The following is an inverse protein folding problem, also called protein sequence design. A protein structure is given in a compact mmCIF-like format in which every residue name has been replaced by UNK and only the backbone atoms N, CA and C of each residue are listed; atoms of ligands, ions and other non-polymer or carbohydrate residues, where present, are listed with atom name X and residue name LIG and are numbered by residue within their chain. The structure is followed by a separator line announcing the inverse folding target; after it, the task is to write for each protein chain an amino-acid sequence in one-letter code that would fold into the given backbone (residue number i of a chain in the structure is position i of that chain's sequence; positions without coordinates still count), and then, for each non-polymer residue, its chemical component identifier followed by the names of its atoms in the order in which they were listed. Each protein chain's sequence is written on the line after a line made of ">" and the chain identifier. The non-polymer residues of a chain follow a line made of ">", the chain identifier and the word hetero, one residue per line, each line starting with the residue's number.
data_IF_193460537858
#
_entry.id   IF_193460537858
#
_cell.length_a   1.000
_cell.length_b   1.000
_cell.length_c   1.000
_cell.angle_alpha   90.00
_cell.angle_beta   90.00
_cell.angle_gamma   90.00
#
_symmetry.space_group_name_H-M   'P 1'
#
loop_
_entity.id
_entity.type
_entity.pdbx_description
1 polymer ?
#
# COMPACT_ATOMS: atom_id res chain seq x y z
N UNK A 1 -13.46 6.02 -8.77
CA UNK A 1 -12.63 4.60 -8.21
C UNK A 1 -12.43 3.70 -9.19
N UNK A 2 -14.01 3.19 -9.61
CA UNK A 2 -14.21 2.12 -10.41
C UNK A 2 -13.41 1.97 -11.81
N UNK A 3 -12.72 2.39 -12.15
CA UNK A 3 -11.58 2.71 -13.24
C UNK A 3 -10.75 2.31 -12.72
N UNK A 4 -9.94 2.53 -11.86
CA UNK A 4 -8.40 2.52 -11.59
C UNK A 4 -8.66 1.34 -10.27
N UNK A 5 -9.52 0.63 -9.96
CA UNK A 5 -9.74 -0.43 -8.86
C UNK A 5 -9.99 -1.81 -9.97
N UNK A 6 -10.30 -1.51 -11.13
CA UNK A 6 -10.72 -2.69 -12.24
C UNK A 6 -9.87 -3.65 -11.74
N UNK A 7 -10.92 -5.21 -11.32
CA UNK A 7 -9.76 -6.50 -10.69
C UNK A 7 -9.55 -6.69 -9.48
N UNK A 8 -9.55 -5.44 -8.33
CA UNK A 8 -9.48 -5.43 -7.22
C UNK A 8 -10.37 -6.53 -6.77
N UNK A 9 -10.32 -7.41 -5.98
CA UNK A 9 -11.42 -7.98 -4.31
C UNK A 9 -11.85 -7.17 -3.91
N UNK A 10 -13.13 -7.32 -3.73
CA UNK A 10 -14.57 -6.75 -3.09
C UNK A 10 -14.11 -5.66 -1.62
N UNK A 11 -13.32 -6.59 -0.91
CA UNK A 11 -12.57 -6.40 0.21
C UNK A 11 -11.44 -5.10 0.12
N UNK A 12 -11.10 -5.22 -1.08
CA UNK A 12 -9.77 -3.46 -1.32
C UNK A 12 -10.58 -2.93 -1.35
N UNK A 13 -11.38 -2.90 -2.45
CA UNK A 13 -12.20 -1.72 -2.90
C UNK A 13 -13.09 -1.10 -1.62
N UNK A 14 -13.67 -1.97 -1.14
CA UNK A 14 -14.38 -1.75 0.42
C UNK A 14 -13.76 -0.50 1.08
N UNK A 15 -12.33 -1.20 1.75
CA UNK A 15 -11.09 -0.35 2.77
C UNK A 15 -10.61 0.47 1.80
N UNK A 16 -10.54 0.92 0.55
CA UNK A 16 -10.48 1.95 0.06
C UNK A 16 -11.19 3.12 -0.13
N UNK A 17 -12.14 2.61 -0.20
CA UNK A 17 -13.37 3.43 -0.21
C UNK A 17 -14.02 3.73 1.53
N UNK A 18 -13.76 3.45 2.44
CA UNK A 18 -13.64 3.57 3.58
C UNK A 18 -12.57 4.45 4.16
N UNK A 19 -11.13 4.29 3.49
CA UNK A 19 -10.70 5.13 4.28
C UNK A 19 -10.34 6.54 3.48
N UNK A 20 -10.96 6.74 1.66
CA UNK A 20 -11.37 8.12 1.21
C UNK A 20 -12.04 8.68 2.49
N UNK A 21 -13.49 7.73 2.64
CA UNK A 21 -14.54 8.86 3.66
C UNK A 21 -14.15 9.18 5.20
N UNK A 22 -13.32 8.63 6.18
CA UNK A 22 -12.94 8.10 7.02
C UNK A 22 -11.46 8.83 7.39
N UNK A 23 -10.52 8.67 6.67
CA UNK A 23 -9.31 9.02 7.04
C UNK A 23 -8.82 7.62 8.45
N UNK A 24 -9.49 6.76 8.54
CA UNK A 24 -9.43 5.67 9.88
C UNK A 24 -7.76 5.18 9.30
N UNK A 25 -7.00 5.00 11.03
CA UNK A 25 -5.67 3.54 10.22
C UNK A 25 -5.85 2.64 10.15
N UNK A 26 -7.54 1.97 10.73
CA UNK A 26 -7.56 0.54 9.81
C UNK A 26 -7.83 0.52 8.51
N UNK A 27 -8.84 1.25 8.44
CA UNK A 27 -8.94 1.11 7.20
C UNK A 27 -7.82 1.63 5.71
N UNK A 28 -6.90 2.43 6.34
CA UNK A 28 -5.59 2.95 5.83
C UNK A 28 -4.73 1.02 5.53
N UNK A 29 -4.52 0.37 6.73
CA UNK A 29 -4.21 -1.24 7.07
C UNK A 29 -4.90 -1.96 5.84
N UNK A 30 -5.91 -1.95 5.83
CA UNK A 30 -6.71 -2.56 5.14
C UNK A 30 -6.40 -2.41 3.73
N UNK A 31 -6.57 -1.04 3.18
CA UNK A 31 -6.20 -0.81 1.89
C UNK A 31 -4.95 -1.04 1.43
N UNK A 32 -4.12 -0.64 2.37
CA UNK A 32 -2.14 -1.01 1.71
C UNK A 32 -1.96 -2.09 1.62
N UNK A 33 -2.48 -3.31 2.93
CA UNK A 33 -1.94 -4.55 2.17
C UNK A 33 -3.06 -4.94 0.91
N UNK A 34 -4.59 -4.57 1.06
CA UNK A 34 -5.08 -5.31 -0.24
C UNK A 34 -4.35 -4.90 -1.54
N UNK A 35 -3.92 -3.62 -1.68
CA UNK A 35 -3.19 -3.17 -3.25
C UNK A 35 -1.86 -3.58 -3.06
N UNK A 36 -1.03 -3.99 -1.99
CA UNK A 36 -0.01 -4.45 -2.19
C UNK A 36 0.31 -6.14 -2.92
N UNK A 37 -1.23 -6.92 -2.42
CA UNK A 37 -1.45 -7.99 -2.41
C UNK A 37 -2.09 -8.42 -4.15
N UNK A 38 -2.94 -7.47 -4.45
CA UNK A 38 -3.29 -7.44 -5.90
C UNK A 38 -2.00 -7.28 -6.49
N UNK A 39 -1.20 -7.04 -6.41
CA UNK A 39 0.05 -6.30 -7.37
C UNK A 39 1.37 -7.55 -7.31
N UNK A 40 1.25 -8.58 -6.44
CA UNK A 40 1.47 -9.67 -6.07
C UNK A 40 1.66 -10.41 -7.51
N UNK A 41 2.93 -11.11 -7.60
CA UNK A 41 2.94 -12.26 -8.93
C UNK A 41 2.51 -13.21 -8.52
N UNK A 42 2.37 -13.59 -7.28
CA UNK A 42 2.29 -14.89 -6.74
C UNK A 42 1.26 -14.91 -5.32
N UNK A 43 0.42 -15.35 -4.83
CA UNK A 43 -0.80 -15.21 -3.89
C UNK A 43 0.31 -15.71 -2.52
N UNK A 44 0.59 -14.67 -1.75
CA UNK A 44 1.54 -14.71 -0.40
C UNK A 44 1.15 -15.77 0.49
N UNK A 45 1.88 -16.23 0.91
CA UNK A 45 1.76 -17.37 1.65
C UNK A 45 0.85 -17.03 3.58
N UNK A 46 0.85 -15.95 3.59
CA UNK A 46 0.10 -15.18 4.34
C UNK A 46 0.08 -13.91 4.07
N UNK A 47 -1.28 -12.78 4.70
CA UNK A 47 -0.97 -11.63 4.64
C UNK A 47 -0.39 -11.03 4.69
N UNK A 48 -0.24 -9.80 3.67
CA UNK A 48 0.74 -9.04 3.52
C UNK A 48 0.67 -7.96 4.95
N UNK A 49 -0.21 -8.25 5.72
CA UNK A 49 -0.50 -7.35 7.30
C UNK A 49 0.10 -8.32 8.23
N UNK A 50 0.31 -9.42 7.64
CA UNK A 50 1.07 -10.36 8.83
C UNK A 50 2.27 -9.80 8.94
N UNK A 51 2.74 -9.98 7.68
CA UNK A 51 4.32 -9.65 7.40
C UNK A 51 5.28 -8.74 7.94
N UNK A 52 6.06 -9.74 8.42
CA UNK A 52 7.05 -8.48 9.04
C UNK A 52 7.49 -7.26 8.14
N UNK A 53 7.47 -6.24 8.86
CA UNK A 53 7.93 -5.09 7.92
C UNK A 53 8.77 -4.78 7.82
N UNK A 54 10.32 -5.44 7.98
CA UNK A 54 11.52 -5.83 7.07
C UNK A 54 11.10 -6.28 6.02
N UNK A 55 10.32 -6.85 5.53
CA UNK A 55 10.20 -7.52 4.54
C UNK A 55 10.36 -6.78 3.19
N UNK A 56 10.92 -7.34 2.58
CA UNK A 56 11.55 -6.56 1.27
C UNK A 56 11.21 -6.42 -0.03
N UNK A 57 10.08 -5.38 -0.86
CA UNK A 57 9.38 -5.36 -1.54
C UNK A 57 9.60 -5.73 -2.81
N UNK A 58 10.96 -6.25 -3.26
CA UNK A 58 12.12 -6.46 -3.91
C UNK A 58 12.14 -8.08 -4.21
N UNK A 59 12.85 -7.93 -3.08
CA UNK A 59 13.68 -9.78 -3.06
C UNK A 59 12.48 -10.43 -1.85
N UNK A 60 11.79 -9.99 -1.74
CA UNK A 60 10.54 -11.35 -0.90
C UNK A 60 9.08 -10.97 -1.22
N UNK A 61 8.67 -10.13 -1.90
CA UNK A 61 7.76 -9.78 -2.65
C UNK A 61 7.50 -9.63 -4.11
N UNK A 62 8.81 -9.95 -5.06
CA UNK A 62 8.77 -9.78 -6.66
C UNK A 62 8.19 -8.20 -7.36
N UNK A 63 8.11 -7.45 -6.20
CA UNK A 63 7.66 -6.35 -6.91
C UNK A 63 9.01 -5.70 -7.92
N UNK A 64 8.96 -5.70 -8.89
CA UNK A 64 9.66 -5.00 -9.82
C UNK A 64 9.22 -3.56 -10.33
N UNK A 65 10.31 -2.67 -10.87
CA UNK A 65 10.00 -0.99 -10.68
C UNK A 65 8.90 -0.32 -11.58
N UNK A 66 8.47 -1.39 -12.68
CA UNK A 66 7.05 -1.15 -13.46
C UNK A 66 6.18 -1.02 -12.14
N UNK A 67 5.95 -2.21 -11.69
CA UNK A 67 5.11 -2.39 -10.72
C UNK A 67 4.63 -1.51 -9.94
N UNK A 68 5.93 -0.89 -9.45
CA UNK A 68 6.41 0.41 -8.19
C UNK A 68 5.82 1.31 -8.49
N UNK A 69 5.78 2.03 -10.19
CA UNK A 69 5.56 2.85 -10.79
C UNK A 69 3.64 2.93 -10.69
N UNK A 70 3.50 1.99 -11.13
CA UNK A 70 1.68 1.24 -11.34
C UNK A 70 1.10 1.73 -9.88
N UNK A 71 2.01 1.07 -8.90
CA UNK A 71 1.68 1.31 -7.77
C UNK A 71 1.52 2.85 -7.04
N UNK A 72 2.26 3.55 -7.13
CA UNK A 72 2.36 4.97 -7.24
C UNK A 72 0.85 5.69 -7.62
N UNK A 73 0.65 5.43 -8.49
CA UNK A 73 -0.43 6.47 -9.26
C UNK A 73 -1.68 5.65 -8.37
N UNK A 74 -1.90 4.20 -7.92
CA UNK A 74 -2.66 3.75 -7.67
C UNK A 74 -2.78 4.71 -5.60
N UNK A 75 -1.64 4.67 -4.98
CA UNK A 75 -1.74 5.35 -3.86
C UNK A 75 -2.14 6.64 -4.26
N UNK A 76 -1.43 7.45 -4.89
CA UNK A 76 -1.76 8.91 -4.88
C UNK A 76 -3.53 8.88 -5.19
N UNK A 77 -4.48 8.15 -6.03
CA UNK A 77 -5.51 8.21 -6.43
C UNK A 77 -6.22 7.86 -4.98
N UNK A 78 -6.02 6.70 -3.94
CA UNK A 78 -6.58 6.20 -2.76
C UNK A 78 -6.02 7.10 -1.56
N UNK A 79 -4.89 7.57 -1.41
CA UNK A 79 -4.80 7.50 -0.32
C UNK A 79 -4.58 9.97 -0.19
N UNK A 80 -4.85 10.25 -1.70
CA UNK A 80 -5.24 11.76 -1.61
C UNK A 80 -3.40 12.42 -1.27
N UNK A 81 -2.24 11.58 -1.70
CA UNK A 81 -1.32 11.65 -1.27
C UNK A 81 -0.39 12.30 -2.80
N UNK A 82 0.51 12.86 -2.96
CA UNK A 82 1.88 13.24 -3.95
C UNK A 82 3.20 12.41 -3.65
N UNK A 83 3.18 11.57 -4.53
CA UNK A 83 4.50 10.90 -4.36
C UNK A 83 5.24 10.88 -5.40
N UNK A 84 6.83 11.66 -4.87
CA UNK A 84 7.77 11.83 -6.06
C UNK A 84 8.92 11.26 -6.17
N UNK A 85 9.72 10.82 -7.35
CA UNK A 85 10.57 9.56 -7.46
C UNK A 85 11.71 9.97 -6.66
N UNK A 86 11.89 10.62 -5.52
CA UNK A 86 12.99 10.80 -4.89
C UNK A 86 12.59 10.09 -3.32
N UNK A 87 10.75 10.14 -3.24
CA UNK A 87 10.09 9.70 -1.86
C UNK A 87 9.99 8.16 -2.07
N UNK A 88 10.09 7.55 -3.44
CA UNK A 88 10.27 5.86 -3.16
C UNK A 88 11.93 5.58 -3.44
N UNK A 89 12.57 6.51 -4.50
CA UNK A 89 13.82 5.56 -3.83
C UNK A 89 14.65 5.36 -2.97
N UNK A 90 14.08 5.56 -1.90
CA UNK A 90 15.07 5.03 -0.25
C UNK A 90 14.00 3.87 0.13
N UNK A 91 12.72 3.35 -0.82
CA UNK A 91 11.88 2.36 -0.25
C UNK A 91 12.42 1.12 -0.30
N UNK A 92 13.11 0.18 0.15
CA UNK A 92 12.49 -1.25 0.44
C UNK A 92 12.10 -2.24 0.89
N UNK A 93 11.35 -1.72 1.61
CA UNK A 93 10.56 -2.67 2.87
C UNK A 93 9.34 -2.61 3.17
N UNK A 94 8.31 -3.22 3.18
CA UNK A 94 7.10 -2.83 3.71
C UNK A 94 6.93 -1.49 4.79
N UNK A 95 7.72 -1.97 5.88
CA UNK A 95 7.56 -0.86 6.64
C UNK A 95 7.80 0.67 6.67
N UNK A 96 9.04 0.72 5.40
CA UNK A 96 9.26 2.26 5.18
C UNK A 96 7.76 2.67 3.48
N UNK A 97 7.68 1.60 3.15
CA UNK A 97 6.84 2.02 2.37
C UNK A 97 5.22 2.39 3.23
N UNK A 98 5.30 1.59 3.92
CA UNK A 98 4.17 2.34 5.28
C UNK A 98 4.14 3.57 5.64
N UNK A 99 5.63 4.02 6.93
CA UNK A 99 5.64 5.17 7.19
C UNK A 99 5.67 6.15 6.03
N UNK A 100 6.04 6.02 4.77
CA UNK A 100 6.26 7.07 3.70
C UNK A 100 4.61 7.33 3.59
N UNK A 101 4.50 6.84 3.29
CA UNK A 101 2.58 6.49 2.83
C UNK A 101 1.54 7.15 4.18
N UNK A 102 1.79 6.72 5.45
CA UNK A 102 1.23 7.83 6.64
C UNK A 102 1.85 8.83 6.91
N UNK A 103 3.22 9.15 6.79
CA UNK A 103 3.54 10.38 6.76
C UNK A 103 2.97 11.75 5.86
N UNK A 104 2.55 10.82 4.58
CA UNK A 104 1.90 12.05 3.23
C UNK A 104 0.68 12.10 3.82
N UNK A 105 -0.27 11.11 4.41
CA UNK A 105 -1.60 10.77 4.84
C UNK A 105 -1.45 11.67 6.33
N UNK A 106 -0.46 12.03 6.93
CA UNK A 106 -0.39 12.74 8.15
C UNK A 106 -1.59 11.45 9.22
N UNK A 107 -1.27 10.09 8.88
CA UNK A 107 -1.63 9.59 10.15
C UNK A 107 -0.33 9.13 11.31
N UNK A 108 -1.34 8.66 11.85
CA UNK A 108 -0.01 8.72 13.39
C UNK A 108 1.43 7.40 12.96
N UNK A 109 2.38 7.30 13.22
CA UNK A 109 2.87 6.75 12.99
C UNK A 109 2.74 5.20 14.24
N UNK A 110 2.39 3.52 13.39
CA UNK A 110 1.76 2.67 13.78
C UNK A 110 3.08 2.01 15.18
N UNK A 111 3.07 2.15 16.06
CA UNK A 111 3.79 1.43 17.21
C UNK A 111 4.04 0.14 16.84
N UNK A 112 5.20 -0.49 16.27
CA UNK A 112 5.45 -1.70 16.11
C UNK A 112 5.03 -2.34 17.00
N UNK A 113 3.90 -3.63 17.11
CA UNK A 113 3.73 -4.18 18.39
C UNK A 113 4.41 -5.42 18.26
#
# INVERSE_FOLDING_TARGET
>A
MRQIMRGYPEETILACAEFKATRRDDSFERAFAGIITHHLLQPPAQPVSAMPGTTRLVADLGLDSLTMVEMVSIFEAIFGVRLRADDFASVRTLDELRALLRRKTQLPARASA
#
